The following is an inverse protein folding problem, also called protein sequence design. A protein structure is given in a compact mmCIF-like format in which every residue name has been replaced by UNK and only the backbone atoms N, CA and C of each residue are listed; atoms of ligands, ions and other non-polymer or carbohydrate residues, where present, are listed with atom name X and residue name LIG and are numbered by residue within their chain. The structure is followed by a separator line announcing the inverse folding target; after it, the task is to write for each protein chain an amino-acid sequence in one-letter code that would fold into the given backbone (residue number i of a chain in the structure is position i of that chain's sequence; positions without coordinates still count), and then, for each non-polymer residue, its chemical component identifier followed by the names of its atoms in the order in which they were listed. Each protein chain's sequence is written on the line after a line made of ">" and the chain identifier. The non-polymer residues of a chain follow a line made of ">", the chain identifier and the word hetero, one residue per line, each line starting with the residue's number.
data_IF_570042490229
#
_entry.id   IF_570042490229
#
_cell.length_a   1.000
_cell.length_b   1.000
_cell.length_c   1.000
_cell.angle_alpha   90.00
_cell.angle_beta   90.00
_cell.angle_gamma   90.00
#
_symmetry.space_group_name_H-M   'P 1'
#
loop_
_entity.id
_entity.type
_entity.pdbx_description
1 polymer ?
#
# COMPACT_ATOMS: atom_id res chain seq x y z
N UNK A 1 -12.19 -15.93 -4.19
CA UNK A 1 -12.35 -14.51 -5.21
C UNK A 1 -12.87 -13.25 -4.49
N UNK A 2 -12.78 -11.88 -4.47
CA UNK A 2 -13.91 -10.87 -4.89
C UNK A 2 -14.13 -10.62 -5.81
N UNK A 3 -15.44 -10.37 -5.95
CA UNK A 3 -15.77 -9.62 -6.95
C UNK A 3 -16.02 -8.34 -6.92
N UNK A 4 -16.34 -7.18 -7.51
CA UNK A 4 -16.37 -5.80 -7.48
C UNK A 4 -17.07 -5.31 -8.99
N UNK A 5 -18.12 -4.44 -8.52
CA UNK A 5 -18.52 -4.12 -9.71
C UNK A 5 -18.54 -2.61 -9.99
N UNK A 6 -18.27 -1.90 -11.47
CA UNK A 6 -17.82 -1.00 -11.42
C UNK A 6 -18.11 0.44 -10.94
N UNK A 7 -19.95 0.44 -10.37
CA UNK A 7 -20.66 1.12 -9.64
C UNK A 7 -19.97 1.40 -8.23
N UNK A 8 -19.43 0.52 -7.80
CA UNK A 8 -18.95 0.36 -6.61
C UNK A 8 -17.50 0.70 -6.29
N UNK A 9 -16.72 0.19 -7.09
CA UNK A 9 -15.44 0.88 -7.57
C UNK A 9 -15.36 2.35 -7.81
N UNK A 10 -16.01 3.05 -8.55
CA UNK A 10 -16.13 4.13 -8.70
C UNK A 10 -16.51 5.20 -7.35
N UNK A 11 -17.78 4.59 -6.56
CA UNK A 11 -18.05 5.13 -5.46
C UNK A 11 -17.17 5.27 -3.98
N UNK A 12 -15.87 4.09 -4.10
CA UNK A 12 -14.91 3.73 -3.05
C UNK A 12 -14.04 4.83 -3.50
N UNK A 13 -13.60 4.92 -4.97
CA UNK A 13 -12.12 5.96 -5.73
C UNK A 13 -12.48 7.48 -5.57
N UNK A 14 -14.11 7.76 -5.50
CA UNK A 14 -14.46 9.30 -5.70
C UNK A 14 -14.46 9.20 -6.94
N UNK A 15 -14.39 9.10 -8.15
CA UNK A 15 -14.36 9.13 -9.17
C UNK A 15 -16.00 8.89 -10.35
N UNK A 16 -15.69 8.91 -11.05
CA UNK A 16 -16.53 9.03 -12.16
C UNK A 16 -16.83 7.33 -12.84
N UNK A 17 -18.16 6.90 -13.14
CA UNK A 17 -18.05 5.61 -13.94
C UNK A 17 -16.88 5.51 -14.88
N UNK A 18 -17.30 6.64 -16.29
CA UNK A 18 -16.23 6.01 -17.01
C UNK A 18 -14.53 6.03 -17.01
N UNK A 19 -14.76 6.92 -15.86
CA UNK A 19 -13.34 7.00 -15.40
C UNK A 19 -12.47 5.74 -14.92
N UNK A 20 -14.11 4.49 -14.37
CA UNK A 20 -13.59 3.40 -14.27
C UNK A 20 -13.51 2.40 -15.19
N UNK A 21 -14.22 3.14 -16.29
CA UNK A 21 -14.47 1.70 -17.28
C UNK A 21 -12.91 2.50 -18.04
N UNK A 22 -12.39 3.13 -18.17
CA UNK A 22 -11.04 3.14 -18.77
C UNK A 22 -9.81 2.72 -18.24
N UNK A 23 -9.93 2.59 -16.62
CA UNK A 23 -8.58 1.74 -16.04
C UNK A 23 -9.27 1.03 -15.95
N UNK A 24 -10.45 0.00 -16.46
CA UNK A 24 -10.68 -1.54 -16.34
C UNK A 24 -10.10 -1.87 -17.97
N UNK A 25 -10.51 -1.22 -18.64
CA UNK A 25 -9.80 -1.50 -20.16
C UNK A 25 -8.38 -2.02 -19.99
N UNK A 26 -7.80 -1.15 -19.37
CA UNK A 26 -5.82 -1.29 -19.11
C UNK A 26 -6.11 -1.79 -18.39
N UNK A 27 -6.38 -2.45 -16.90
CA UNK A 27 -6.40 -3.66 -16.38
C UNK A 27 -5.92 -4.85 -16.89
N UNK A 28 -7.53 -5.00 -17.47
CA UNK A 28 -7.98 -5.82 -18.44
C UNK A 28 -6.43 -6.48 -19.47
N UNK A 29 -6.37 -5.70 -20.50
CA UNK A 29 -4.86 -5.49 -21.37
C UNK A 29 -3.74 -6.05 -20.32
N UNK A 30 -3.70 -5.71 -19.11
CA UNK A 30 -1.92 -6.18 -18.33
C UNK A 30 -2.85 -7.19 -18.11
N UNK A 31 -3.60 -7.97 -18.09
CA UNK A 31 -4.01 -9.15 -17.60
C UNK A 31 -4.55 -9.18 -15.80
N UNK A 32 -4.46 -8.15 -15.37
CA UNK A 32 -4.46 -7.88 -14.12
C UNK A 32 -6.13 -8.20 -13.16
N UNK A 33 -7.12 -8.28 -14.54
CA UNK A 33 -8.76 -8.33 -14.06
C UNK A 33 -9.08 -9.02 -15.24
N UNK A 34 -10.55 -9.54 -14.80
CA UNK A 34 -11.15 -10.00 -15.91
C UNK A 34 -12.65 -9.29 -15.70
N UNK A 35 -13.09 -9.30 -16.44
CA UNK A 35 -14.76 -8.41 -16.93
C UNK A 35 -15.79 -9.88 -17.04
N UNK A 36 -16.64 -10.20 -16.04
CA UNK A 36 -17.47 -11.30 -16.73
C UNK A 36 -19.31 -10.77 -16.92
N UNK A 37 -19.67 -10.94 -18.07
CA UNK A 37 -20.80 -10.19 -17.84
C UNK A 37 -21.93 -10.60 -16.52
N UNK A 38 -22.41 -9.44 -16.06
CA UNK A 38 -23.42 -9.50 -15.14
C UNK A 38 -22.69 -10.17 -13.52
N UNK A 39 -21.47 -10.24 -13.61
CA UNK A 39 -21.04 -10.73 -12.48
C UNK A 39 -20.18 -9.79 -11.65
N UNK A 40 -19.59 -9.28 -12.66
CA UNK A 40 -18.62 -7.91 -12.17
C UNK A 40 -16.97 -8.14 -12.40
N UNK A 41 -16.29 -7.51 -11.76
CA UNK A 41 -14.86 -7.44 -12.01
C UNK A 41 -13.86 -8.81 -11.20
N UNK A 42 -13.33 -9.43 -11.49
CA UNK A 42 -12.60 -10.47 -10.45
C UNK A 42 -11.08 -10.05 -11.16
N UNK A 43 -10.06 -10.15 -9.95
CA UNK A 43 -8.77 -10.24 -10.07
C UNK A 43 -8.22 -11.06 -10.57
N UNK A 44 -7.58 -11.49 -11.70
CA UNK A 44 -6.67 -12.89 -11.94
C UNK A 44 -5.95 -12.94 -10.94
N UNK A 45 -5.03 -13.85 -10.79
CA UNK A 45 -3.89 -14.40 -10.02
C UNK A 45 -2.83 -13.47 -9.67
N UNK A 46 -2.55 -12.79 -11.02
CA UNK A 46 -1.40 -11.42 -11.48
C UNK A 46 -2.02 -10.37 -10.51
N UNK A 47 -3.24 -9.90 -10.69
CA UNK A 47 -3.62 -9.04 -10.23
C UNK A 47 -3.49 -8.99 -8.50
N UNK A 48 -4.21 -10.19 -8.35
CA UNK A 48 -4.14 -10.54 -6.94
C UNK A 48 -2.63 -10.31 -6.12
N UNK A 49 -1.56 -10.94 -6.40
CA UNK A 49 -0.38 -11.13 -6.74
C UNK A 49 0.22 -9.26 -6.39
N UNK A 50 -0.70 -8.47 -7.41
CA UNK A 50 0.17 -6.68 -7.39
C UNK A 50 -0.93 -6.55 -5.99
N UNK A 51 -1.79 -6.26 -6.29
CA UNK A 51 -2.56 -6.19 -4.70
C UNK A 51 -2.19 -6.62 -3.44
N UNK A 52 -1.88 -7.29 -3.33
CA UNK A 52 -1.41 -7.66 -1.94
C UNK A 52 0.59 -7.16 -1.88
N UNK A 53 0.91 -7.15 -3.27
CA UNK A 53 2.16 -6.16 -2.58
C UNK A 53 1.57 -5.03 -2.34
N UNK A 54 1.13 -4.44 -3.04
CA UNK A 54 0.64 -3.05 -2.79
C UNK A 54 0.44 -2.68 -1.18
N UNK A 55 -0.29 -3.70 -1.15
CA UNK A 55 -0.92 -3.29 0.68
C UNK A 55 0.38 -3.92 1.27
N UNK A 56 1.33 -4.49 1.31
CA UNK A 56 2.35 -5.25 1.90
C UNK A 56 3.05 -3.60 2.39
N UNK A 57 3.48 -2.93 0.60
CA UNK A 57 4.40 -1.82 0.94
C UNK A 57 3.63 -0.14 1.76
N UNK A 58 2.87 -0.26 1.73
CA UNK A 58 1.47 0.12 2.80
C UNK A 58 1.69 -0.11 3.82
N UNK A 59 1.87 -1.25 4.44
CA UNK A 59 1.63 -1.63 5.65
C UNK A 59 3.01 -1.63 6.36
N UNK A 60 4.28 -1.79 5.53
CA UNK A 60 6.06 -1.63 5.90
C UNK A 60 5.90 -0.09 6.32
N UNK A 61 5.49 0.82 5.54
CA UNK A 61 5.49 1.95 5.86
C UNK A 61 4.96 2.63 6.89
N UNK A 62 3.57 2.49 6.87
CA UNK A 62 2.68 3.11 8.13
C UNK A 62 3.33 2.01 9.29
N UNK A 63 3.91 1.15 9.38
CA UNK A 63 4.58 0.44 10.61
C UNK A 63 5.38 0.55 11.15
N UNK A 64 6.32 1.50 9.97
CA UNK A 64 7.56 1.95 10.16
C UNK A 64 7.47 3.10 11.03
N UNK A 65 6.62 4.19 10.48
CA UNK A 65 6.40 5.70 10.76
C UNK A 65 5.56 5.44 12.48
N UNK A 66 4.57 4.34 12.47
CA UNK A 66 4.01 4.30 14.10
C UNK A 66 5.13 3.81 14.94
N UNK A 67 6.02 2.82 14.79
CA UNK A 67 7.44 2.81 15.64
C UNK A 67 8.36 3.45 15.86
N UNK A 68 8.32 4.46 14.67
CA UNK A 68 9.16 6.05 15.17
C UNK A 68 8.58 6.95 15.92
N UNK A 69 6.97 6.64 16.60
CA UNK A 69 6.37 7.66 17.00
C UNK A 69 5.33 8.45 16.54
N UNK A 70 5.35 8.38 15.03
CA UNK A 70 4.39 9.33 14.25
C UNK A 70 3.46 9.51 14.75
N UNK A 71 2.39 10.60 15.20
CA UNK A 71 0.66 10.01 15.62
C UNK A 71 -0.04 9.71 14.40
N UNK A 72 -1.14 8.79 15.20
CA UNK A 72 -1.82 8.13 14.00
C UNK A 72 -2.64 9.41 12.90
N UNK A 73 -2.75 10.24 12.86
CA UNK A 73 -3.81 10.98 12.47
C UNK A 73 -2.28 11.37 11.26
N UNK A 74 -1.59 11.26 11.14
CA UNK A 74 -0.34 11.84 10.34
C UNK A 74 0.16 10.68 9.70
N UNK A 75 0.24 9.26 10.29
CA UNK A 75 0.70 8.66 9.56
C UNK A 75 0.10 7.80 8.42
N UNK A 76 -1.12 7.99 8.24
CA UNK A 76 -2.06 7.59 7.22
C UNK A 76 -1.58 8.70 5.61
N UNK A 77 -1.67 10.14 6.17
CA UNK A 77 -1.37 10.59 5.00
C UNK A 77 0.06 11.02 4.73
N UNK A 78 1.01 10.87 5.47
CA UNK A 78 2.83 10.59 5.03
C UNK A 78 2.88 8.90 4.50
N UNK A 79 2.42 8.48 4.78
CA UNK A 79 2.59 6.69 4.16
C UNK A 79 2.13 6.71 3.12
N UNK A 80 1.16 7.26 2.28
CA UNK A 80 0.49 7.26 1.21
C UNK A 80 1.53 8.05 0.41
N UNK A 81 1.78 9.23 0.79
CA UNK A 81 3.31 10.16 0.01
C UNK A 81 4.14 9.44 -0.11
N UNK A 82 4.85 8.58 0.92
CA UNK A 82 6.10 8.09 0.86
C UNK A 82 5.87 6.78 0.00
N UNK A 83 5.00 5.99 0.50
CA UNK A 83 5.17 4.91 -0.84
C UNK A 83 5.35 5.03 -2.24
N UNK A 84 4.64 6.10 -2.70
CA UNK A 84 5.07 6.03 -4.22
C UNK A 84 6.24 6.58 -4.36
N UNK A 85 7.42 7.47 -3.24
CA UNK A 85 9.01 7.65 -4.03
C UNK A 85 9.83 6.50 -3.04
N UNK A 86 9.64 5.52 -2.37
CA UNK A 86 10.34 4.97 -1.40
C UNK A 86 10.90 3.72 -2.37
N UNK A 87 11.64 3.40 -2.74
CA UNK A 87 12.79 2.28 -3.45
C UNK A 87 12.80 0.79 -2.55
N UNK A 88 12.60 0.10 -3.59
CA UNK A 88 12.42 -1.15 -2.83
C UNK A 88 13.47 -1.43 -1.76
N UNK A 89 14.56 -1.63 -2.02
CA UNK A 89 15.51 -1.22 -1.26
C UNK A 89 15.63 -0.29 0.06
N UNK A 90 14.88 0.62 0.19
CA UNK A 90 14.19 1.41 1.14
C UNK A 90 13.08 0.60 2.07
N UNK A 91 12.50 0.29 1.32
CA UNK A 91 11.44 -0.49 2.00
C UNK A 91 11.93 -1.80 2.61
N UNK A 92 12.45 -2.54 2.16
CA UNK A 92 13.21 -3.85 2.66
C UNK A 92 14.19 -3.46 4.01
N UNK A 93 14.64 -2.18 4.09
CA UNK A 93 15.47 -1.56 5.17
C UNK A 93 14.62 -1.25 6.18
N UNK A 94 13.02 -0.74 6.17
CA UNK A 94 11.99 -0.36 6.81
C UNK A 94 11.65 -2.04 7.95
N UNK A 95 11.69 -2.79 6.49
CA UNK A 95 11.09 -4.11 7.61
C UNK A 95 11.96 -4.38 8.02
N UNK A 96 13.22 -4.72 7.58
CA UNK A 96 14.53 -5.16 8.78
C UNK A 96 14.34 -4.51 10.08
N UNK A 97 14.53 -3.08 9.97
CA UNK A 97 14.34 -2.60 11.12
C UNK A 97 12.92 -2.91 12.02
N UNK A 98 11.70 -3.52 11.50
CA UNK A 98 11.15 -3.89 12.34
C UNK A 98 10.94 -4.99 12.67
N UNK A 99 11.67 -5.90 11.31
CA UNK A 99 11.72 -7.15 12.32
C UNK A 99 12.62 -7.98 13.21
N UNK A 100 13.86 -6.94 13.48
CA UNK A 100 15.14 -7.36 14.46
C UNK A 100 15.24 -6.21 15.19
N UNK A 101 13.97 -6.02 15.65
CA UNK A 101 13.79 -5.34 17.00
C UNK A 101 13.74 -3.80 17.26
N UNK A 102 13.01 -3.48 16.62
CA UNK A 102 12.79 -2.09 16.18
C UNK A 102 12.96 -0.98 17.71
N UNK A 103 12.73 -1.49 18.62
CA UNK A 103 12.53 -0.91 20.22
C UNK A 103 13.75 -1.29 20.20
N UNK A 104 14.98 -2.16 19.85
CA UNK A 104 16.17 -1.56 19.94
C UNK A 104 16.64 -0.53 19.57
N UNK A 105 16.15 -0.30 18.17
CA UNK A 105 17.06 0.43 17.78
C UNK A 105 16.32 2.27 18.07
N UNK A 106 14.97 1.92 17.91
CA UNK A 106 14.62 3.42 18.95
C UNK A 106 15.42 3.78 19.99
N UNK A 107 15.39 2.72 21.03
CA UNK A 107 16.27 2.96 21.81
C UNK A 107 17.62 3.48 21.67
N UNK A 108 18.46 3.34 20.49
CA UNK A 108 19.51 3.37 20.50
C UNK A 108 19.58 5.37 19.77
N UNK A 109 18.40 5.57 19.20
CA UNK A 109 18.11 6.89 18.36
C UNK A 109 17.75 8.19 19.74
N UNK A 110 17.48 7.17 20.96
CA UNK A 110 17.27 8.14 21.91
C UNK A 110 17.94 8.55 22.50
N UNK A 111 19.30 7.72 22.93
CA UNK A 111 20.23 8.07 23.45
C UNK A 111 20.78 9.61 22.89
N UNK A 112 20.99 10.23 24.41
CA UNK A 112 21.53 11.40 24.10
C UNK A 112 23.00 11.47 23.33
N UNK A 113 23.18 12.04 22.72
CA UNK A 113 23.92 12.79 22.02
C UNK A 113 25.19 12.70 22.51
N UNK A 114 26.01 12.07 23.13
CA UNK A 114 26.61 11.69 23.27
C UNK A 114 27.32 13.09 23.73
N UNK A 115 27.22 13.18 23.34
CA UNK A 115 28.20 13.95 23.37
C UNK A 115 28.48 14.93 22.94
N UNK A 116 28.25 14.70 22.94
CA UNK A 116 28.12 15.05 21.77
C UNK A 116 27.89 15.37 22.14
#
# INVERSE_FOLDING_TARGET
>A
MQEARQVDIAARLGVSQPTVAKMLVRLVADGLVVQKPYRGVFLTDAGAALAETAKNRHRVVESFLRALGVPEENIRVDAEGMEHYVSRETLSAFQKALDNGFASFMKRLSRPAITS
#
